data_IF_275398795912
#
_entry.id   IF_275398795912
#
_cell.length_a   1.000
_cell.length_b   1.000
_cell.length_c   1.000
_cell.angle_alpha   90.00
_cell.angle_beta   90.00
_cell.angle_gamma   90.00
#
_symmetry.space_group_name_H-M   'P 1'
#
loop_
_entity.id
_entity.type
_entity.pdbx_description
1 polymer ?
#
# COMPACT_ATOMS: atom_id res chain seq x y z
N UNK A 1 -11.61 0.10 17.00
CA UNK A 1 -13.07 0.56 16.73
C UNK A 1 -12.83 1.94 15.67
N UNK A 2 -11.75 2.66 16.35
CA UNK A 2 -11.65 4.47 15.86
C UNK A 2 -10.98 4.07 14.71
N UNK A 3 -10.27 3.46 14.39
CA UNK A 3 -10.10 2.99 12.79
C UNK A 3 -11.09 2.52 11.75
N UNK A 4 -11.78 1.76 12.20
CA UNK A 4 -12.96 1.61 11.66
C UNK A 4 -13.98 2.79 11.32
N UNK A 5 -14.07 3.38 12.55
CA UNK A 5 -15.15 4.69 11.95
C UNK A 5 -14.27 5.85 11.61
N UNK A 6 -13.57 6.29 12.08
CA UNK A 6 -12.60 7.87 10.95
C UNK A 6 -12.64 6.85 9.53
N UNK A 7 -12.27 5.74 9.06
CA UNK A 7 -12.65 5.68 7.52
C UNK A 7 -14.08 5.34 7.13
N UNK A 8 -15.30 5.30 7.76
CA UNK A 8 -15.94 5.32 7.12
C UNK A 8 -17.22 6.68 7.57
N UNK A 9 -18.03 7.19 6.46
CA UNK A 9 -18.79 8.31 6.40
C UNK A 9 -19.53 7.91 7.94
N UNK A 10 -20.32 8.99 9.07
CA UNK A 10 -20.86 8.85 9.91
C UNK A 10 -22.40 8.29 9.85
N UNK A 11 -23.08 8.66 8.75
CA UNK A 11 -24.14 8.40 8.16
C UNK A 11 -24.34 7.42 7.24
N UNK A 12 -22.99 6.53 6.50
CA UNK A 12 -23.28 5.26 5.80
C UNK A 12 -23.99 4.50 6.18
N UNK A 13 -24.37 3.12 5.97
CA UNK A 13 -24.82 1.99 5.84
C UNK A 13 -23.97 1.02 6.26
N UNK A 14 -22.33 1.30 6.22
CA UNK A 14 -21.46 0.77 6.77
C UNK A 14 -21.40 0.95 8.47
N UNK A 15 -21.35 2.48 8.62
CA UNK A 15 -21.57 3.05 9.92
C UNK A 15 -22.73 2.45 10.93
N UNK A 16 -23.83 1.94 10.03
CA UNK A 16 -24.49 1.44 10.59
C UNK A 16 -24.78 0.09 11.00
N UNK A 17 -23.74 -0.65 10.24
CA UNK A 17 -23.28 -2.60 10.64
C UNK A 17 -22.01 -2.12 11.70
N UNK A 18 -20.98 -1.30 11.77
CA UNK A 18 -19.63 -1.34 12.66
C UNK A 18 -20.92 -1.17 14.37
N UNK A 19 -22.01 -0.53 14.07
CA UNK A 19 -22.55 0.04 15.29
C UNK A 19 -23.52 -1.11 15.69
N UNK A 20 -24.16 -1.76 14.71
CA UNK A 20 -24.82 -3.30 15.19
C UNK A 20 -23.89 -3.95 15.41
N UNK A 21 -22.80 -4.30 14.87
CA UNK A 21 -21.78 -5.26 15.47
C UNK A 21 -21.07 -4.94 17.44
N UNK A 22 -20.70 -3.76 17.21
CA UNK A 22 -20.90 -2.93 18.49
C UNK A 22 -21.54 -3.14 19.39
N UNK A 23 -23.08 -3.64 19.40
CA UNK A 23 -24.51 -3.47 20.28
C UNK A 23 -24.31 -5.33 20.40
N UNK A 24 -24.10 -5.98 20.11
CA UNK A 24 -23.84 -7.42 20.05
C UNK A 24 -22.98 -7.91 21.24
N UNK A 25 -21.39 -7.23 21.30
CA UNK A 25 -20.69 -6.97 22.07
C UNK A 25 -20.97 -7.04 23.56
N UNK A 26 -20.95 -8.04 24.21
CA UNK A 26 -20.77 -8.23 25.94
C UNK A 26 -19.68 -7.41 26.55
N UNK A 27 -19.16 -6.38 27.52
CA UNK A 27 -18.50 -6.28 27.92
C UNK A 27 -17.68 -6.80 29.37
N UNK A 28 -18.72 -7.88 29.34
CA UNK A 28 -17.97 -8.51 30.83
C UNK A 28 -17.71 -10.00 30.02
N UNK A 29 -17.67 -10.75 28.59
CA UNK A 29 -17.04 -11.33 28.24
C UNK A 29 -16.26 -10.82 27.27
N UNK A 30 -14.60 -11.02 27.38
CA UNK A 30 -13.45 -11.06 27.12
C UNK A 30 -13.07 -11.61 25.85
N UNK A 31 -13.98 -12.69 25.33
CA UNK A 31 -13.96 -13.09 23.90
C UNK A 31 -15.01 -12.40 22.96
N UNK A 32 -15.84 -11.92 23.78
CA UNK A 32 -17.22 -11.17 22.60
C UNK A 32 -16.63 -10.62 21.88
N UNK A 33 -15.48 -9.76 21.92
CA UNK A 33 -15.23 -8.72 20.85
C UNK A 33 -14.86 -9.74 19.91
N UNK A 34 -13.80 -10.32 20.04
CA UNK A 34 -13.30 -11.49 18.81
C UNK A 34 -13.85 -12.14 18.23
N UNK A 35 -15.20 -12.99 18.93
CA UNK A 35 -16.25 -13.87 18.21
C UNK A 35 -16.90 -12.88 17.64
N UNK A 36 -17.56 -11.93 18.09
CA UNK A 36 -18.29 -10.96 17.43
C UNK A 36 -18.02 -10.38 16.07
N UNK A 37 -16.84 -10.21 15.88
CA UNK A 37 -15.96 -9.46 14.82
C UNK A 37 -15.66 -10.54 13.53
N UNK A 38 -14.85 -11.72 14.09
CA UNK A 38 -14.76 -12.61 13.38
C UNK A 38 -16.18 -13.17 12.96
N UNK A 39 -17.23 -13.43 13.33
CA UNK A 39 -18.32 -14.27 12.84
C UNK A 39 -19.19 -13.21 11.53
N UNK A 40 -18.94 -11.66 11.82
CA UNK A 40 -19.52 -10.51 11.02
C UNK A 40 -18.19 -10.80 9.91
N UNK A 41 -17.16 -10.65 9.84
CA UNK A 41 -16.10 -11.47 8.39
C UNK A 41 -16.30 -12.16 8.20
N UNK A 42 -16.51 -13.42 8.77
CA UNK A 42 -17.25 -14.40 7.79
C UNK A 42 -18.27 -14.56 7.03
N UNK A 43 -19.54 -13.92 7.66
CA UNK A 43 -20.93 -13.83 7.27
C UNK A 43 -20.68 -12.66 5.68
N UNK A 44 -19.60 -11.86 5.77
CA UNK A 44 -19.45 -10.93 5.26
C UNK A 44 -18.64 -10.89 3.57
N UNK A 45 -17.49 -12.48 4.18
CA UNK A 45 -16.45 -12.39 2.92
C UNK A 45 -17.83 -13.76 2.03
N UNK A 46 -18.70 -14.43 2.96
CA UNK A 46 -19.86 -15.11 2.15
C UNK A 46 -20.37 -14.47 1.52
N UNK A 47 -21.22 -13.53 2.04
CA UNK A 47 -21.73 -12.67 1.01
C UNK A 47 -21.28 -11.82 -0.14
N UNK A 48 -19.81 -11.52 -0.32
CA UNK A 48 -19.01 -11.10 -0.99
C UNK A 48 -18.82 -12.35 -2.27
N UNK A 49 -18.47 -13.58 -2.05
CA UNK A 49 -18.04 -14.74 -2.71
C UNK A 49 -19.47 -14.91 -3.40
N UNK A 50 -20.79 -15.09 -3.23
CA UNK A 50 -22.13 -15.22 -3.68
C UNK A 50 -22.04 -13.91 -4.58
N UNK A 51 -21.95 -12.74 -4.18
CA UNK A 51 -22.56 -11.68 -5.40
C UNK A 51 -21.69 -11.61 -6.66
N UNK A 52 -20.20 -11.86 -6.07
CA UNK A 52 -19.31 -12.11 -7.27
C UNK A 52 -19.61 -13.41 -8.03
N UNK A 53 -19.65 -14.32 -7.35
CA UNK A 53 -20.60 -15.18 -8.46
C UNK A 53 -21.76 -14.88 -9.23
N UNK A 54 -22.49 -14.17 -9.26
CA UNK A 54 -23.90 -13.62 -10.13
C UNK A 54 -23.02 -12.54 -10.68
N UNK A 55 -22.43 -12.06 -10.84
CA UNK A 55 -21.71 -11.39 -11.70
C UNK A 55 -21.01 -10.45 -10.91
N UNK A 56 -21.66 -9.80 -10.20
CA UNK A 56 -21.18 -8.42 -9.22
C UNK A 56 -19.74 -7.95 -8.75
N UNK A 57 -18.80 -8.70 -9.41
CA UNK A 57 -17.10 -8.65 -8.91
C UNK A 57 -16.99 -7.48 -8.47
N UNK A 58 -16.47 -6.16 -9.05
CA UNK A 58 -16.42 -5.07 -8.34
C UNK A 58 -17.28 -4.82 -6.85
N UNK A 59 -19.01 -4.96 -6.55
CA UNK A 59 -19.32 -5.33 -5.33
C UNK A 59 -18.87 -6.55 -4.37
N UNK A 60 -18.68 -7.90 -4.87
CA UNK A 60 -17.74 -8.98 -3.97
C UNK A 60 -16.46 -8.06 -3.56
N UNK A 61 -15.67 -7.07 -4.18
CA UNK A 61 -14.71 -6.99 -4.25
C UNK A 61 -14.34 -5.94 -2.36
N UNK A 62 -15.38 -4.86 -2.92
CA UNK A 62 -15.71 -3.96 -1.68
C UNK A 62 -16.43 -4.86 -0.77
N UNK A 63 -17.12 -5.96 -0.65
CA UNK A 63 -17.10 -6.39 0.48
C UNK A 63 -16.39 -7.27 1.12
N UNK A 64 -15.36 -8.29 0.39
CA UNK A 64 -14.00 -8.87 0.83
C UNK A 64 -13.11 -7.66 1.45
N UNK A 65 -13.06 -6.43 0.80
CA UNK A 65 -12.31 -5.23 1.69
C UNK A 65 -12.69 -4.82 3.05
N UNK A 66 -13.82 -4.83 2.85
CA UNK A 66 -14.47 -4.59 4.28
C UNK A 66 -14.70 -5.97 4.85
N UNK A 67 -14.70 -6.96 5.02
CA UNK A 67 -14.54 -8.32 5.78
C UNK A 67 -12.73 -8.37 6.15
N UNK A 68 -11.85 -8.23 5.11
CA UNK A 68 -10.96 -7.74 5.80
C UNK A 68 -10.49 -6.59 7.51
N UNK A 69 -11.25 -5.70 6.80
CA UNK A 69 -11.47 -4.27 7.88
C UNK A 69 -12.00 -5.13 9.47
N UNK A 70 -12.75 -6.23 9.00
CA UNK A 70 -13.55 -6.62 10.31
C UNK A 70 -12.80 -7.87 10.54
N UNK A 71 -11.73 -8.60 10.03
CA UNK A 71 -10.88 -9.48 10.46
C UNK A 71 -9.41 -8.78 11.15
N UNK A 72 -9.30 -7.46 11.00
CA UNK A 72 -8.38 -6.84 11.67
C UNK A 72 -9.03 -6.03 12.70
N UNK A 73 -10.02 -5.82 12.85
CA UNK A 73 -10.92 -5.03 14.18
C UNK A 73 -10.71 -6.30 14.88
N UNK A 74 -11.10 -7.83 14.35
CA UNK A 74 -11.14 -8.83 15.72
C UNK A 74 -9.40 -9.05 16.19
N UNK A 75 -8.53 -8.53 15.44
CA UNK A 75 -7.27 -8.98 16.18
C UNK A 75 -6.68 -7.63 17.29
N UNK A 76 -7.65 -6.03 17.06
CA UNK A 76 -7.74 -5.19 17.52
C UNK A 76 -7.67 -5.32 18.80
N UNK A 77 -8.53 -6.03 19.60
CA UNK A 77 -8.82 -6.42 21.54
C UNK A 77 -8.15 -7.10 21.79
N UNK A 78 -6.91 -8.07 21.47
CA UNK A 78 -6.40 -9.08 21.68
C UNK A 78 -4.60 -8.80 22.08
N UNK A 79 -4.11 -9.01 23.12
CA UNK A 79 -2.45 -8.73 23.36
C UNK A 79 -2.39 -10.42 22.54
N UNK A 80 -1.35 -10.61 22.53
CA UNK A 80 -0.26 -11.82 21.67
C UNK A 80 -1.30 -13.44 21.77
N UNK A 81 -1.88 -13.58 21.43
CA UNK A 81 -2.95 -15.25 21.28
C UNK A 81 -2.84 -15.29 19.49
N UNK A 82 -1.35 -16.54 19.56
CA UNK A 82 -1.29 -17.01 18.29
C UNK A 82 -2.27 -17.39 17.45
N UNK A 83 -2.79 -17.87 18.37
CA UNK A 83 -3.95 -19.05 17.70
C UNK A 83 -5.10 -17.82 16.91
N UNK A 84 -5.54 -17.03 17.48
CA UNK A 84 -6.49 -15.92 17.25
C UNK A 84 -5.78 -14.91 16.18
N UNK A 85 -4.19 -14.55 15.79
CA UNK A 85 -3.97 -13.57 15.08
C UNK A 85 -3.46 -14.57 13.35
N UNK A 86 -3.44 -15.78 13.92
CA UNK A 86 -3.69 -17.24 12.55
C UNK A 86 -4.60 -16.97 12.06
N UNK A 87 -5.86 -17.67 12.71
CA UNK A 87 -7.44 -17.30 12.35
C UNK A 87 -7.57 -16.08 11.52
N UNK A 88 -7.51 -15.28 12.16
CA UNK A 88 -7.47 -13.54 11.40
C UNK A 88 -6.80 -13.75 9.87
N UNK A 89 -5.22 -14.34 10.22
CA UNK A 89 -4.44 -14.26 8.97
C UNK A 89 -5.25 -15.01 7.79
N UNK A 90 -5.71 -16.31 8.29
CA UNK A 90 -6.40 -17.21 7.12
C UNK A 90 -7.60 -16.47 6.53
N UNK A 91 -8.67 -15.92 7.74
CA UNK A 91 -9.81 -15.22 7.49
C UNK A 91 -9.14 -14.27 5.94
N UNK A 92 -8.45 -12.95 6.28
CA UNK A 92 -7.62 -12.51 5.14
C UNK A 92 -7.12 -12.89 4.10
N UNK A 93 -6.67 -13.68 4.20
CA UNK A 93 -6.06 -14.53 2.88
C UNK A 93 -6.87 -14.99 1.96
N UNK A 94 -8.02 -15.63 2.89
CA UNK A 94 -8.60 -16.26 2.22
C UNK A 94 -10.35 -15.46 1.22
N UNK A 95 -10.22 -13.92 1.78
CA UNK A 95 -10.92 -12.86 1.17
C UNK A 95 -9.90 -12.50 -0.52
N UNK A 96 -8.34 -12.44 -0.11
CA UNK A 96 -7.80 -11.95 -1.49
C UNK A 96 -7.63 -13.43 -2.37
N UNK A 97 -7.70 -14.81 -1.84
CA UNK A 97 -7.61 -15.87 -2.77
C UNK A 97 -8.79 -15.92 -3.76
N UNK A 98 -9.76 -15.83 -3.00
CA UNK A 98 -11.67 -15.84 -3.57
C UNK A 98 -11.63 -14.51 -4.42
N UNK A 99 -11.15 -13.28 -4.33
CA UNK A 99 -10.62 -12.49 -5.27
C UNK A 99 -10.10 -12.74 -6.29
N UNK A 100 -8.74 -13.61 -6.40
CA UNK A 100 -7.65 -13.82 -6.99
C UNK A 100 -8.44 -14.49 -8.39
N UNK A 101 -9.27 -15.73 -7.27
CA UNK A 101 -9.76 -16.95 -8.23
C UNK A 101 -11.25 -16.04 -9.27
N UNK A 102 -11.47 -15.40 -8.82
CA UNK A 102 -12.70 -14.63 -9.91
C UNK A 102 -12.25 -13.63 -10.79
N UNK A 103 -13.21 -13.64 -12.46
CA UNK A 103 -12.90 -12.70 -13.07
C UNK A 103 -12.24 -13.15 -14.73
N UNK A 104 -12.22 -12.44 -15.80
CA UNK A 104 -11.75 -12.88 -16.76
C UNK A 104 -10.04 -13.35 -17.07
N UNK A 105 -9.58 -12.85 -16.07
CA UNK A 105 -8.22 -13.16 -15.85
C UNK A 105 -7.71 -13.25 -14.67
N UNK A 106 -7.90 -14.51 -13.87
CA UNK A 106 -7.64 -14.64 -12.50
C UNK A 106 -6.21 -14.17 -12.11
N UNK A 107 -6.05 -13.86 -11.00
CA UNK A 107 -4.44 -13.58 -10.94
C UNK A 107 -3.81 -14.92 -9.88
N UNK A 108 -2.94 -14.35 -9.69
CA UNK A 108 -1.85 -15.23 -9.20
C UNK A 108 -1.15 -14.90 -7.89
N UNK A 109 -0.72 -16.08 -6.96
CA UNK A 109 0.13 -15.93 -5.84
C UNK A 109 1.14 -15.98 -6.29
N UNK A 110 2.43 -15.13 -6.34
CA UNK A 110 3.74 -15.28 -6.89
C UNK A 110 4.72 -15.21 -5.55
N UNK A 111 6.15 -15.86 -5.62
CA UNK A 111 6.68 -15.99 -5.11
C UNK A 111 8.28 -15.41 -5.48
N UNK A 112 8.40 -14.26 -4.95
CA UNK A 112 9.63 -13.30 -5.44
C UNK A 112 11.03 -13.64 -4.64
N UNK A 113 12.17 -14.25 -5.40
CA UNK A 113 13.58 -14.07 -5.19
C UNK A 113 13.46 -12.94 -3.95
N UNK A 114 14.14 -12.87 -3.14
CA UNK A 114 14.75 -12.01 -2.51
C UNK A 114 15.83 -12.39 -1.53
N UNK A 115 15.89 -13.13 -0.56
CA UNK A 115 16.79 -13.92 0.61
C UNK A 115 16.28 -15.61 0.01
N UNK A 116 17.43 -16.39 0.44
CA UNK A 116 17.46 -18.30 0.01
C UNK A 116 16.30 -18.18 1.22
N UNK A 117 16.25 -17.83 2.29
CA UNK A 117 15.68 -18.51 3.95
C UNK A 117 14.10 -16.96 3.89
N UNK A 118 13.89 -16.12 3.03
CA UNK A 118 12.96 -15.65 2.78
C UNK A 118 12.34 -14.44 1.44
N UNK A 119 12.06 -15.48 0.75
CA UNK A 119 11.48 -15.25 -0.12
C UNK A 119 9.90 -14.84 0.18
N UNK A 120 9.37 -13.74 -0.86
CA UNK A 120 8.81 -12.64 -0.87
C UNK A 120 7.37 -13.66 -1.12
N UNK A 121 6.17 -13.09 -0.44
CA UNK A 121 4.97 -13.68 -1.58
C UNK A 121 4.24 -12.51 -1.83
N UNK A 122 4.02 -12.08 -3.51
CA UNK A 122 3.37 -11.52 -3.53
C UNK A 122 2.04 -11.67 -4.64
N UNK A 123 1.15 -10.99 -5.04
CA UNK A 123 -0.20 -11.32 -5.76
C UNK A 123 0.04 -10.06 -6.87
N UNK A 124 -0.35 -10.80 -8.20
CA UNK A 124 -0.35 -10.24 -9.53
C UNK A 124 -1.74 -10.59 -9.99
N UNK A 125 -1.98 -9.55 -10.61
CA UNK A 125 -3.49 -9.27 -11.50
C UNK A 125 -3.26 -8.78 -12.91
N UNK A 126 -2.92 -9.32 -13.87
CA UNK A 126 -3.15 -8.56 -14.86
C UNK A 126 -3.84 -7.90 -15.61
N UNK A 127 -3.52 -7.03 -16.13
CA UNK A 127 -4.22 -6.10 -16.80
C UNK A 127 -5.77 -6.45 -17.94
N UNK A 128 -6.53 -6.21 -17.88
CA UNK A 128 -8.05 -6.58 -18.51
C UNK A 128 -7.83 -6.62 -19.39
N UNK A 129 -8.04 -7.53 -20.36
CA UNK A 129 -7.79 -7.58 -21.88
C UNK A 129 -6.64 -7.18 -22.80
N UNK A 130 -5.24 -7.31 -21.72
CA UNK A 130 -4.54 -7.28 -22.31
C UNK A 130 -4.19 -8.45 -23.37
N UNK A 131 -3.95 -7.91 -24.52
CA UNK A 131 -3.14 -8.82 -25.73
C UNK A 131 -2.03 -8.84 -25.89
N UNK A 132 -1.30 -8.19 -24.92
CA UNK A 132 0.39 -8.87 -24.93
C UNK A 132 1.17 -7.86 -23.78
N UNK A 133 2.34 -7.46 -23.70
CA UNK A 133 2.70 -6.82 -22.49
C UNK A 133 2.30 -5.98 -21.94
N UNK A 134 1.52 -5.73 -21.06
CA UNK A 134 1.10 -4.57 -20.34
C UNK A 134 1.88 -3.78 -19.25
N UNK A 135 1.28 -2.70 -19.06
CA UNK A 135 2.27 -1.41 -18.29
C UNK A 135 1.50 -1.99 -17.14
N UNK A 136 2.85 -1.63 -15.92
CA UNK A 136 2.79 -2.58 -14.93
C UNK A 136 2.88 -1.43 -13.39
N UNK A 137 1.70 -1.79 -12.27
CA UNK A 137 2.12 -0.83 -10.78
C UNK A 137 2.44 -2.13 -9.81
N UNK A 138 3.64 -1.51 -9.41
CA UNK A 138 3.52 -2.03 -8.21
C UNK A 138 3.41 -1.80 -7.18
N UNK A 139 2.76 -1.69 -6.17
CA UNK A 139 2.25 -1.78 -4.83
C UNK A 139 3.31 -2.48 -3.89
N UNK A 140 4.07 -1.40 -3.05
CA UNK A 140 4.42 -2.07 -1.44
C UNK A 140 4.14 -1.90 -0.55
N UNK A 141 3.18 -2.38 0.02
CA UNK A 141 2.30 -2.56 1.02
C UNK A 141 3.34 -1.68 2.34
N UNK A 142 2.35 -0.69 3.46
CA UNK A 142 3.41 -0.31 4.49
C UNK A 142 3.76 -1.97 5.51
N UNK A 143 5.22 -1.77 5.76
CA UNK A 143 5.79 -2.53 6.72
C UNK A 143 5.10 -2.75 8.20
N UNK A 144 4.08 -4.38 8.47
CA UNK A 144 3.37 -4.80 9.04
C UNK A 144 2.13 -5.18 8.91
N UNK A 145 1.83 -4.37 8.14
CA UNK A 145 0.53 -4.48 7.11
C UNK A 145 0.77 -5.67 5.96
N UNK A 146 -0.56 -6.24 6.05
CA UNK A 146 -0.72 -7.57 4.86
C UNK A 146 -0.95 -6.51 3.72
N UNK A 147 -0.58 -7.31 2.47
CA UNK A 147 -0.84 -6.87 1.39
C UNK A 147 -2.81 -7.13 1.17
N UNK A 148 -3.11 -8.15 1.40
CA UNK A 148 -4.44 -8.33 0.85
C UNK A 148 -5.00 -6.91 0.96
N UNK A 149 -5.11 -6.60 2.09
CA UNK A 149 -5.99 -5.26 2.02
C UNK A 149 -6.00 -4.18 0.76
N UNK A 150 -4.54 -3.99 0.08
CA UNK A 150 -3.70 -3.18 -0.74
C UNK A 150 -4.45 -3.89 -2.22
N UNK A 151 -4.19 -5.15 -2.34
CA UNK A 151 -4.73 -6.07 -3.18
C UNK A 151 -6.44 -5.50 -3.54
N UNK A 152 -6.86 -5.52 -2.60
CA UNK A 152 -8.46 -5.54 -2.57
C UNK A 152 -9.03 -4.56 -2.84
N UNK A 153 -8.37 -3.00 -2.30
CA UNK A 153 -8.61 -1.77 -2.68
C UNK A 153 -7.76 -1.36 -3.72
N UNK A 154 -7.12 -1.35 -4.32
CA UNK A 154 -6.22 -0.92 -5.52
C UNK A 154 -6.82 -1.42 -7.16
N UNK A 155 -7.12 -3.20 -6.74
CA UNK A 155 -7.15 -3.69 -8.20
C UNK A 155 -8.24 -3.26 -9.22
N UNK A 156 -9.53 -2.57 -8.78
CA UNK A 156 -10.28 -1.50 -9.41
C UNK A 156 -9.67 -0.32 -10.14
N UNK A 157 -8.82 0.05 -9.79
CA UNK A 157 -8.24 1.42 -10.26
C UNK A 157 -7.28 1.31 -10.96
N UNK A 158 -6.71 0.04 -11.26
CA UNK A 158 -5.80 -0.30 -12.17
C UNK A 158 -6.07 -0.96 -13.13
N UNK A 159 -7.41 -2.29 -12.73
CA UNK A 159 -7.80 -2.53 -14.41
C UNK A 159 -8.67 -1.64 -14.83
N UNK A 160 -9.28 -0.36 -14.38
CA UNK A 160 -9.96 0.40 -15.19
C UNK A 160 -9.35 1.58 -16.02
N UNK A 161 -7.79 1.07 -15.59
CA UNK A 161 -6.86 2.25 -16.67
C UNK A 161 -5.94 1.09 -17.39
N UNK A 162 -6.11 -0.26 -17.44
CA UNK A 162 -5.65 -0.80 -17.99
C UNK A 162 -4.46 -0.97 -17.99
N UNK A 163 -4.55 -1.37 -16.63
CA UNK A 163 -2.70 -1.45 -15.87
C UNK A 163 -2.47 -2.54 -14.65
N UNK A 164 -1.50 -3.67 -15.10
CA UNK A 164 -1.23 -4.47 -14.28
C UNK A 164 -1.07 -4.34 -13.34
N UNK A 165 -1.19 -4.98 -12.19
CA UNK A 165 -1.18 -5.08 -10.58
C UNK A 165 -0.05 -5.65 -9.98
N UNK A 166 1.10 -5.58 -9.19
CA UNK A 166 1.77 -6.53 -8.74
C UNK A 166 1.44 -6.17 -6.77
N UNK A 167 1.15 -6.11 -6.01
CA UNK A 167 0.96 -5.89 -4.39
C UNK A 167 2.18 -7.11 -3.89
N UNK A 168 2.91 -6.63 -2.60
CA UNK A 168 3.75 -7.35 -2.29
C UNK A 168 3.91 -6.81 -1.03
N UNK A 169 4.02 -7.29 0.53
CA UNK A 169 4.59 -6.88 1.48
C UNK A 169 5.92 -7.78 1.94
N UNK A 170 6.29 -7.31 3.31
CA UNK A 170 7.30 -8.08 3.71
C UNK A 170 7.23 -8.92 4.73
N UNK A 171 5.98 -9.55 4.51
CA UNK A 171 5.58 -10.87 5.76
C UNK A 171 6.33 -12.05 5.11
N UNK A 172 6.97 -11.89 4.24
CA UNK A 172 7.20 -13.05 3.22
C UNK A 172 6.36 -13.97 2.87
N UNK A 173 6.83 -15.54 2.75
CA UNK A 173 5.32 -16.72 1.95
C UNK A 173 4.78 -17.39 3.31
N UNK A 174 5.31 -17.33 4.70
CA UNK A 174 5.06 -17.55 5.55
C UNK A 174 3.39 -17.25 6.22
N UNK A 175 3.22 -18.05 7.10
CA UNK A 175 2.18 -17.23 8.22
C UNK A 175 2.66 -16.52 9.19
N UNK A 176 3.92 -17.28 9.82
CA UNK A 176 4.43 -16.20 11.05
C UNK A 176 5.39 -15.04 9.86
N UNK A 177 5.44 -14.05 11.06
CA UNK A 177 6.06 -12.94 10.41
C UNK A 177 7.38 -12.68 11.25
N UNK A 178 8.68 -12.12 10.56
CA UNK A 178 9.76 -11.92 11.13
C UNK A 178 9.97 -10.66 11.57
N UNK A 179 8.81 -9.60 11.36
CA UNK A 179 9.04 -8.37 11.12
C UNK A 179 9.73 -7.55 11.25
N UNK A 180 9.83 -7.07 12.85
CA UNK A 180 11.00 -6.69 13.18
C UNK A 180 12.43 -7.20 12.97
N UNK A 181 12.61 -8.32 12.60
CA UNK A 181 14.09 -8.82 11.96
C UNK A 181 14.48 -8.20 10.43
N UNK A 182 13.04 -8.15 9.91
CA UNK A 182 12.74 -8.08 8.52
C UNK A 182 13.27 -6.03 8.36
N UNK A 183 12.44 -5.29 9.40
CA UNK A 183 12.54 -3.88 9.34
C UNK A 183 13.85 -3.64 9.47
N UNK A 184 14.10 -3.78 10.51
CA UNK A 184 15.63 -3.98 11.07
C UNK A 184 16.71 -4.10 10.40
N UNK A 185 16.62 -4.30 9.26
CA UNK A 185 17.38 -4.79 8.21
C UNK A 185 18.65 -3.80 7.45
N UNK A 186 19.79 -3.55 7.08
CA UNK A 186 20.30 -2.23 6.57
C UNK A 186 20.34 -2.67 4.56
N UNK A 187 19.77 -3.94 4.36
CA UNK A 187 19.12 -4.22 3.15
C UNK A 187 18.02 -4.66 3.00
N UNK A 188 17.31 -3.90 3.60
CA UNK A 188 15.87 -3.95 3.33
C UNK A 188 15.33 -3.31 2.09
N UNK A 189 16.30 -2.59 1.59
CA UNK A 189 15.89 -1.52 0.06
C UNK A 189 16.10 -2.69 -1.07
N UNK A 190 17.11 -3.60 -1.29
CA UNK A 190 17.19 -4.51 -1.92
C UNK A 190 15.53 -5.62 -2.31
N UNK A 191 14.54 -5.66 -1.54
CA UNK A 191 13.84 -6.33 -1.95
C UNK A 191 12.94 -5.08 -2.77
N UNK A 192 13.37 -4.18 -3.32
CA UNK A 192 12.55 -2.88 -4.39
C UNK A 192 13.33 -3.56 -5.22
N UNK A 193 14.31 -4.12 -5.44
CA UNK A 193 15.49 -4.22 -6.67
C UNK A 193 15.02 -5.86 -7.06
N UNK A 194 14.64 -6.87 -6.06
CA UNK A 194 14.27 -8.27 -6.21
C UNK A 194 12.72 -8.26 -7.08
N UNK A 195 11.92 -6.88 -6.46
CA UNK A 195 10.57 -7.01 -7.10
C UNK A 195 10.53 -6.24 -8.58
N UNK A 196 11.44 -5.88 -8.64
CA UNK A 196 11.60 -4.85 -9.79
C UNK A 196 12.48 -6.35 -10.83
N UNK A 197 13.22 -7.18 -10.46
CA UNK A 197 13.72 -8.25 -11.15
C UNK A 197 12.84 -9.53 -11.54
N UNK A 198 11.66 -9.83 -10.57
CA UNK A 198 10.74 -10.50 -10.90
C UNK A 198 9.49 -9.97 -11.94
N UNK A 199 9.00 -8.66 -11.67
CA UNK A 199 8.49 -8.00 -12.61
C UNK A 199 9.02 -7.78 -14.37
N UNK A 200 9.97 -7.45 -14.71
CA UNK A 200 10.78 -7.10 -15.51
C UNK A 200 10.94 -9.07 -16.10
N UNK A 201 11.03 -9.35 -15.26
CA UNK A 201 11.61 -11.23 -16.31
C UNK A 201 9.86 -11.55 -16.39
N UNK A 202 8.52 -10.80 -16.53
CA UNK A 202 7.45 -11.50 -17.19
C UNK A 202 7.58 -10.95 -18.50
N UNK A 203 6.75 -12.29 -19.39
CA UNK A 203 6.66 -11.94 -20.62
C UNK A 203 5.48 -11.71 -21.03
N UNK A 204 4.49 -11.42 -19.96
CA UNK A 204 3.12 -10.15 -19.93
C UNK A 204 3.28 -8.71 -19.03
N UNK A 205 4.93 -8.52 -19.10
CA UNK A 205 4.78 -7.12 -18.43
C UNK A 205 5.79 -6.28 -19.55
N UNK A 206 5.31 -5.25 -19.78
CA UNK A 206 6.66 -4.27 -20.42
C UNK A 206 6.90 -3.63 -19.36
N UNK A 207 8.32 -3.83 -19.53
CA UNK A 207 9.55 -3.75 -18.74
C UNK A 207 9.73 -2.35 -18.93
N UNK A 208 9.67 -1.47 -19.91
CA UNK A 208 9.78 0.25 -20.21
C UNK A 208 9.02 0.74 -19.46
N UNK A 209 7.71 0.38 -19.20
CA UNK A 209 6.39 0.65 -18.77
C UNK A 209 5.96 0.27 -16.96
N UNK A 210 7.15 0.34 -16.41
CA UNK A 210 6.69 -0.23 -14.75
C UNK A 210 7.01 0.77 -13.82
N UNK A 211 5.96 1.05 -13.01
CA UNK A 211 5.52 2.11 -11.77
C UNK A 211 5.63 1.44 -10.40
N UNK A 212 5.65 2.21 -9.43
CA UNK A 212 5.84 1.96 -8.58
C UNK A 212 5.39 2.89 -7.09
N UNK A 213 4.50 2.34 -6.53
CA UNK A 213 3.19 3.14 -5.42
C UNK A 213 4.07 2.63 -3.76
N UNK A 214 4.24 3.46 -3.37
CA UNK A 214 4.05 3.48 -1.81
C UNK A 214 2.45 3.08 -0.99
N UNK A 215 2.51 2.44 -0.41
CA UNK A 215 1.14 2.38 0.95
C UNK A 215 1.95 2.97 1.98
N UNK A 216 1.20 4.30 2.33
CA UNK A 216 1.52 4.72 3.17
C UNK A 216 2.83 4.70 4.41
N UNK A 217 3.54 4.39 5.29
CA UNK A 217 4.20 4.10 5.82
C UNK A 217 5.79 3.80 4.72
N UNK A 218 5.38 2.75 3.79
CA UNK A 218 6.76 2.33 3.18
C UNK A 218 7.19 3.34 2.22
N UNK A 219 6.90 4.34 2.00
CA UNK A 219 6.84 5.45 1.10
C UNK A 219 8.66 6.30 1.37
N UNK A 220 8.91 6.18 2.23
CA UNK A 220 10.84 6.36 2.56
C UNK A 220 11.60 5.17 2.44
N UNK A 221 11.02 3.83 2.71
CA UNK A 221 11.90 2.79 2.16
C UNK A 221 11.86 2.53 1.00
N UNK A 222 10.50 2.47 0.05
CA UNK A 222 10.01 2.69 -1.47
C UNK A 222 11.16 3.62 -1.84
N UNK A 223 11.26 5.14 -1.37
CA UNK A 223 12.08 5.93 -2.22
C UNK A 223 13.75 5.80 -2.30
N UNK A 224 14.17 5.44 -0.89
CA UNK A 224 15.31 4.24 -0.94
C UNK A 224 15.70 3.84 -2.05
N UNK A 225 14.72 2.44 -1.99
CA UNK A 225 14.95 1.57 -2.88
C UNK A 225 15.08 2.29 -4.73
N UNK A 226 13.81 2.62 -4.90
CA UNK A 226 14.22 3.32 -5.98
C UNK A 226 15.33 4.42 -6.42
N UNK A 227 15.66 4.96 -5.49
CA UNK A 227 17.07 5.98 -5.66
C UNK A 227 18.33 4.97 -5.91
N UNK A 228 18.37 3.63 -6.05
CA UNK A 228 19.47 2.63 -6.16
C UNK A 228 19.10 2.20 -7.90
N UNK A 229 17.84 1.81 -8.10
CA UNK A 229 16.93 1.39 -9.49
C UNK A 229 16.24 2.54 -10.26
N UNK A 230 16.89 2.60 -11.07
CA UNK A 230 17.06 3.35 -12.65
C UNK A 230 15.60 3.00 -13.48
N UNK A 231 15.23 1.94 -13.15
CA UNK A 231 14.57 1.22 -14.39
C UNK A 231 12.81 1.96 -14.43
N UNK A 232 12.43 1.94 -13.11
CA UNK A 232 10.58 3.11 -12.83
C UNK A 232 10.76 3.90 -13.89
N UNK A 233 9.30 3.83 -14.78
CA UNK A 233 9.10 4.75 -15.38
C UNK A 233 8.66 6.06 -14.56
N UNK A 234 7.69 5.36 -13.43
CA UNK A 234 7.37 6.82 -12.41
C UNK A 234 7.35 6.20 -11.22
N UNK A 235 6.64 6.75 -10.20
CA UNK A 235 7.24 6.63 -8.90
C UNK A 235 5.94 7.46 -7.92
N UNK A 236 5.30 6.70 -6.69
CA UNK A 236 4.66 7.11 -5.88
C UNK A 236 4.76 7.19 -4.56
N UNK A 237 5.71 7.52 -3.66
CA UNK A 237 6.17 8.01 -2.96
C UNK A 237 6.55 9.06 -1.94
N UNK A 238 7.40 8.99 -0.84
CA UNK A 238 6.95 10.37 -0.22
C UNK A 238 8.34 11.70 -1.01
N UNK A 239 9.55 10.32 -2.02
CA UNK A 239 10.97 11.13 -2.34
C UNK A 239 11.66 11.27 -1.50
N UNK A 240 11.80 10.70 0.04
CA UNK A 240 12.76 10.80 1.21
C UNK A 240 12.54 11.77 2.17
N UNK A 241 11.10 12.55 2.04
CA UNK A 241 10.77 13.83 3.02
C UNK A 241 11.09 13.17 4.28
N UNK A 242 10.46 11.71 4.51
CA UNK A 242 10.49 11.37 6.39
C UNK A 242 11.71 11.20 6.60
N UNK A 243 12.91 10.84 5.79
CA UNK A 243 14.23 10.71 6.47
C UNK A 243 14.56 11.99 6.85
N UNK A 244 14.30 13.37 5.66
CA UNK A 244 14.78 14.77 5.98
C UNK A 244 13.79 15.27 7.54
N UNK A 245 12.49 14.64 7.50
CA UNK A 245 11.95 15.59 9.06
C UNK A 245 12.22 14.99 9.84
N UNK A 246 12.85 13.58 10.07
CA UNK A 246 13.03 12.94 11.24
C UNK A 246 14.41 13.72 11.41
N UNK A 247 15.36 13.51 10.86
CA UNK A 247 16.53 14.58 10.90
C UNK A 247 16.49 16.01 10.93
N UNK A 248 15.47 16.52 10.73
CA UNK A 248 15.12 18.28 11.49
C UNK A 248 14.82 18.15 12.89
N UNK A 249 13.61 16.81 12.93
CA UNK A 249 13.37 16.66 14.63
C UNK A 249 14.16 16.55 15.65
N UNK A 250 15.05 15.53 15.04
CA UNK A 250 16.08 15.42 15.83
C UNK A 250 17.45 16.33 16.07
N UNK A 251 17.71 16.93 14.98
CA UNK A 251 18.66 18.67 15.30
C UNK A 251 18.15 19.41 16.30
N UNK A 252 16.49 19.43 16.09
CA UNK A 252 16.07 20.15 17.07
C UNK A 252 16.67 19.91 18.66
N UNK A 253 16.93 18.49 18.88
CA UNK A 253 17.02 18.34 20.17
C UNK A 253 18.67 18.36 20.73
N UNK A 254 19.76 18.12 19.99
CA UNK A 254 21.01 18.50 19.88
C UNK A 254 21.70 19.64 20.47
N UNK A 255 22.47 19.85 20.39
CA UNK A 255 23.80 20.33 21.04
C UNK A 255 24.29 21.20 19.82
N UNK A 256 24.70 22.56 19.49
CA UNK A 256 25.15 23.20 17.96
C UNK A 256 26.32 22.51 17.88
N UNK A 257 27.12 21.52 18.20
CA UNK A 257 28.23 20.87 17.94
C UNK A 257 27.89 19.69 17.55
N UNK A 258 26.96 18.83 18.21
CA UNK A 258 26.29 17.80 17.73
C UNK A 258 25.45 18.02 16.18
N UNK A 259 24.84 19.22 15.84
CA UNK A 259 24.07 19.71 14.64
C UNK A 259 25.42 19.55 13.69
N UNK A 260 26.60 19.96 13.96
CA UNK A 260 27.31 20.35 12.83
C UNK A 260 27.87 19.18 12.16
N UNK A 261 27.59 17.87 12.70
CA UNK A 261 28.13 16.95 12.31
C UNK A 261 27.06 16.09 11.46
N UNK A 262 25.33 16.88 11.35
CA UNK A 262 24.56 16.19 10.62
C UNK A 262 24.75 16.97 9.34
N UNK A 263 24.33 16.29 7.94
CA UNK A 263 24.39 16.22 6.96
C UNK A 263 22.96 17.22 6.93
N UNK A 264 23.15 18.33 6.41
CA UNK A 264 22.07 19.85 6.11
C UNK A 264 20.53 18.96 5.39
N UNK A 265 19.58 19.39 6.21
CA UNK A 265 18.64 19.27 5.33
C UNK A 265 18.10 19.43 3.40
N UNK A 266 19.44 20.12 3.30
CA UNK A 266 19.50 20.74 1.42
C UNK A 266 20.28 19.67 0.91
N UNK A 267 20.87 18.10 1.81
CA UNK A 267 21.13 17.24 1.16
C UNK A 267 20.07 16.03 1.10
N UNK A 268 19.30 16.39 0.37
CA UNK A 268 17.90 15.44 -0.16
C UNK A 268 18.74 13.99 -1.41
N UNK A 269 20.14 13.54 -0.60
CA UNK A 269 20.30 12.65 -1.82
C UNK A 269 19.69 11.69 -2.09
N UNK A 270 18.88 11.19 -1.71
CA UNK A 270 17.91 9.95 -2.20
C UNK A 270 16.89 10.91 -3.12
N UNK A 271 16.57 11.73 -2.94
CA UNK A 271 15.39 12.34 -4.42
C UNK A 271 16.18 12.75 -5.70
N UNK A 272 17.73 13.58 -5.08
CA UNK A 272 18.18 13.48 -6.53
C UNK A 272 19.10 12.08 -7.37
N UNK A 273 19.10 11.09 -6.48
CA UNK A 273 19.57 10.23 -6.95
C UNK A 273 17.82 9.16 -7.72
N UNK A 274 16.59 9.56 -7.46
CA UNK A 274 15.53 8.88 -8.29
C UNK A 274 15.35 9.56 -9.69
N UNK A 275 15.86 8.41 -10.56
CA UNK A 275 15.28 8.83 -11.91
C UNK A 275 14.03 9.03 -12.78
N UNK A 276 13.09 8.36 -12.06
CA UNK A 276 12.04 8.54 -12.93
C UNK A 276 10.79 10.19 -12.18
N UNK A 277 9.88 10.08 -12.24
CA UNK A 277 8.89 11.26 -12.35
C UNK A 277 8.67 10.55 -10.95
N UNK A 278 7.95 11.68 -10.02
CA UNK A 278 8.03 11.21 -8.53
C UNK A 278 6.78 11.91 -8.31
N UNK A 279 5.44 11.79 -7.90
CA UNK A 279 4.36 11.90 -7.08
C UNK A 279 4.68 12.22 -5.47
N UNK A 280 4.31 13.06 -5.04
CA UNK A 280 4.07 13.44 -3.53
C UNK A 280 2.88 13.44 -3.14
N UNK A 281 2.16 12.07 -3.24
CA UNK A 281 0.76 12.17 -2.53
C UNK A 281 0.62 12.09 -0.94
N UNK A 282 0.03 13.57 -0.53
CA UNK A 282 0.10 13.34 1.25
C UNK A 282 -1.18 13.60 1.86
N UNK A 283 -2.14 13.19 2.68
CA UNK A 283 -3.13 13.71 3.27
C UNK A 283 -2.92 15.12 3.97
N UNK A 284 -4.20 16.38 3.88
CA UNK A 284 -3.83 17.21 4.92
C UNK A 284 -3.37 17.75 6.45
N UNK A 285 -3.92 16.32 6.56
CA UNK A 285 -3.55 16.17 7.85
C UNK A 285 -2.82 14.58 8.41
N UNK A 286 -1.49 14.65 8.33
CA UNK A 286 -1.20 13.07 8.31
C UNK A 286 0.42 13.75 8.99
N UNK A 287 1.32 12.59 9.14
CA UNK A 287 2.44 12.44 9.82
C UNK A 287 3.50 13.59 9.56
N UNK A 288 3.42 14.27 7.94
CA UNK A 288 4.02 15.19 7.75
C UNK A 288 3.24 16.68 7.22
N UNK A 289 3.75 17.51 7.88
CA UNK A 289 3.21 18.89 8.20
C UNK A 289 3.04 19.21 6.47
N UNK A 290 1.85 20.03 5.94
CA UNK A 290 1.88 20.53 4.55
C UNK A 290 2.77 21.45 4.13
N UNK A 291 2.79 22.61 5.13
CA UNK A 291 3.82 23.58 4.76
C UNK A 291 5.45 23.18 4.70
N UNK A 292 5.73 22.26 5.81
CA UNK A 292 6.98 21.93 5.47
C UNK A 292 7.16 20.54 3.88
N UNK A 293 6.43 20.42 3.68
CA UNK A 293 6.22 19.04 2.54
C UNK A 293 6.27 20.12 1.14
N UNK A 294 5.50 20.62 1.22
CA UNK A 294 5.17 21.97 0.22
C UNK A 294 6.77 22.81 -0.02
N UNK A 295 7.82 23.31 0.70
CA UNK A 295 8.70 23.84 0.67
C UNK A 295 10.06 22.83 0.41
N UNK A 296 9.67 21.72 1.50
CA UNK A 296 10.66 20.54 0.58
C UNK A 296 10.40 20.18 -0.98
N UNK A 297 9.26 19.63 -1.50
CA UNK A 297 9.22 19.46 -2.45
C UNK A 297 9.68 21.29 -4.13
N UNK A 298 9.33 22.00 -3.42
CA UNK A 298 9.69 22.89 -3.91
C UNK A 298 11.07 23.83 -3.99
N UNK A 299 11.39 22.85 -3.21
CA UNK A 299 13.06 22.87 -3.25
C UNK A 299 13.46 21.83 -4.33
N UNK A 300 13.27 20.52 -4.09
CA UNK A 300 13.60 19.63 -5.35
C UNK A 300 13.06 19.94 -6.34
N UNK A 301 11.84 20.95 -7.02
CA UNK A 301 11.32 21.18 -8.01
C UNK A 301 12.50 22.44 -8.76
N UNK A 302 13.20 23.22 -7.72
CA UNK A 302 14.29 23.93 -7.78
C UNK A 302 15.75 23.41 -8.53
N UNK A 303 16.04 22.20 -7.77
CA UNK A 303 16.78 21.47 -8.13
C UNK A 303 17.00 20.62 -9.52
N UNK A 304 16.12 20.94 -10.52
CA UNK A 304 15.46 19.93 -11.42
C UNK A 304 14.68 18.84 -11.70
N UNK A 305 14.11 18.53 -10.42
CA UNK A 305 13.52 16.61 -10.37
C UNK A 305 12.12 17.15 -10.72
N UNK A 306 11.70 16.34 -11.54
CA UNK A 306 10.05 15.90 -11.51
C UNK A 306 9.49 15.36 -10.78
N UNK A 307 9.06 16.09 -9.77
CA UNK A 307 8.38 15.72 -8.63
C UNK A 307 6.94 17.08 -8.72
N UNK A 308 5.80 16.16 -8.46
CA UNK A 308 4.25 16.73 -8.38
C UNK A 308 3.88 16.09 -6.86
N UNK A 309 3.60 17.78 -6.53
CA UNK A 309 2.66 17.31 -5.24
C UNK A 309 1.36 17.64 -5.10
N UNK A 310 0.57 16.33 -4.30
CA UNK A 310 -0.73 16.66 -4.30
C UNK A 310 -0.78 16.40 -2.89
N UNK A 311 -1.71 17.23 -2.27
CA UNK A 311 -2.55 17.51 -1.18
C UNK A 311 -3.91 16.70 -1.36
N UNK A 312 -4.33 15.86 -0.14
CA UNK A 312 -5.92 15.41 0.24
C UNK A 312 -6.42 16.13 1.39
N UNK A 313 -7.08 17.11 0.54
CA UNK A 313 -8.10 17.86 1.46
C UNK A 313 -8.78 17.06 2.56
N UNK A 314 -9.26 16.80 3.72
CA UNK A 314 -9.94 16.26 4.33
C UNK A 314 -11.56 16.62 3.96
N UNK A 315 -12.63 15.27 3.82
CA UNK A 315 -13.89 15.64 3.27
C UNK A 315 -14.35 16.86 4.61
N UNK A 316 -15.84 16.90 4.43
CA UNK A 316 -16.23 17.98 5.24
C UNK A 316 -16.43 17.61 6.52
N UNK A 317 -16.67 15.53 6.51
CA UNK A 317 -17.26 14.89 7.30
C UNK A 317 -16.59 13.76 7.91
N UNK A 318 -15.01 13.88 7.62
CA UNK A 318 -14.27 12.76 7.98
C UNK A 318 -13.15 12.64 6.91
N UNK A 319 -12.14 12.02 7.29
CA UNK A 319 -11.03 11.82 6.26
C UNK A 319 -10.97 11.98 5.07
N UNK A 320 -9.94 11.86 3.87
CA UNK A 320 -10.03 12.12 2.33
C UNK A 320 -10.49 10.76 1.59
N UNK A 321 -11.74 11.23 0.78
CA UNK A 321 -12.14 9.69 0.18
C UNK A 321 -10.81 8.88 -0.47
N UNK A 322 -10.60 7.60 0.22
CA UNK A 322 -9.67 6.92 -0.59
C UNK A 322 -9.78 6.71 -1.46
N UNK A 323 -11.17 6.48 -2.25
CA UNK A 323 -11.32 5.94 -3.76
C UNK A 323 -11.05 6.76 -4.61
N UNK A 324 -11.58 8.82 -3.82
CA UNK A 324 -11.19 9.45 -5.37
C UNK A 324 -9.46 9.57 -5.06
N UNK A 325 -8.54 9.58 -4.27
CA UNK A 325 -6.94 9.27 -3.69
C UNK A 325 -6.92 8.84 -4.65
N UNK A 326 -7.22 7.11 -4.39
CA UNK A 326 -6.68 6.15 -5.78
C UNK A 326 -6.83 6.32 -7.15
N UNK A 327 -8.04 7.12 -7.17
CA UNK A 327 -8.13 7.42 -8.89
C UNK A 327 -6.97 8.43 -9.62
N UNK A 328 -7.22 9.45 -8.46
CA UNK A 328 -6.04 10.78 -8.74
C UNK A 328 -4.91 9.80 -8.85
N UNK A 329 -4.15 9.10 -8.14
CA UNK A 329 -2.90 8.62 -8.08
C UNK A 329 -3.07 7.39 -9.31
N UNK A 330 -4.04 6.58 -9.25
CA UNK A 330 -3.84 5.98 -11.22
C UNK A 330 -3.75 6.49 -12.06
N UNK A 331 -4.84 7.78 -12.28
CA UNK A 331 -5.03 8.74 -13.44
C UNK A 331 -3.33 9.52 -13.66
N UNK A 332 -2.81 9.67 -12.68
CA UNK A 332 -1.14 10.13 -12.95
C UNK A 332 -0.27 9.31 -13.05
N UNK A 333 -0.32 8.10 -12.47
CA UNK A 333 0.27 6.92 -13.07
C UNK A 333 0.13 6.60 -14.22
N UNK A 334 -1.13 6.28 -14.75
CA UNK A 334 -1.50 5.77 -16.32
C UNK A 334 -0.90 6.84 -16.70
N UNK A 335 -1.45 7.91 -17.17
CA UNK A 335 -0.44 9.01 -18.00
C UNK A 335 1.16 8.94 -17.99
N UNK A 336 1.93 8.92 -17.03
CA UNK A 336 3.33 8.71 -17.29
C UNK A 336 3.40 7.26 -17.77
N UNK A 337 2.72 6.35 -17.34
CA UNK A 337 3.14 4.81 -18.10
C UNK A 337 2.68 5.14 -19.70
N UNK A 338 1.66 5.63 -20.21
CA UNK A 338 1.17 6.67 -21.80
C UNK A 338 2.11 6.90 -22.20
N UNK A 339 2.94 7.52 -21.95
CA UNK A 339 4.26 8.29 -22.54
C UNK A 339 5.40 7.15 -23.20
N UNK A 340 5.95 7.85 -24.55
CA UNK A 340 6.72 6.71 -25.30
C UNK A 340 7.83 6.35 -24.62
N UNK A 341 8.39 5.28 -25.08
CA UNK A 341 9.69 4.62 -24.02
C UNK A 341 10.89 5.08 -24.58
N UNK A 342 11.52 5.57 -23.38
CA UNK A 342 12.67 5.88 -23.12
C UNK A 342 13.60 5.54 -24.36
N UNK A 343 14.37 6.42 -25.42
CA UNK A 343 15.29 5.96 -26.32
C UNK A 343 16.55 5.45 -25.55
N UNK A 344 16.51 4.08 -25.43
CA UNK A 344 17.90 4.22 -24.85
C UNK A 344 19.13 4.43 -25.80
N UNK A 345 19.88 5.65 -25.12
CA UNK A 345 21.27 5.95 -25.72
C UNK A 345 22.28 4.79 -25.24
#
# INVERSE_FOLDING_TARGET
MARLLETTPHDGPEFAQCLAIAKRIDSQDENSWYREWMRSAEELRAEASKLAQAGGLDGGRRKWLRAVDYYEAAASGFGSCAVRQQAVAVGIRACALEFLSMGLSPGEVVTIPWRDDYPLAAYFVPAPHASGPAPTVICICEPGHRKERSLLALASHAAERGLSLLVADLHGSGMSSRFDEIVGRRDLESAIGSVMDYVSARDDVDDARIAILADDWSSSYVARGIALDPRYAAAVCDAGLWDIHERVCLSRRLTPDERACLPGASDCRVARQIMCPLLVALPHRGWLRTDIATRLVAQMKRDHLDVTLKIFEAGRDGPPDLGQCNDFIFDWLATRLAGEPRLQN
#
